data_IF_089560467427
#
_entry.id   IF_089560467427
#
_cell.length_a   1.000
_cell.length_b   1.000
_cell.length_c   1.000
_cell.angle_alpha   90.00
_cell.angle_beta   90.00
_cell.angle_gamma   90.00
#
_symmetry.space_group_name_H-M   'P 1'
#
loop_
_entity.id
_entity.type
_entity.pdbx_description
1 polymer ?
#
# COMPACT_ATOMS: atom_id res chain seq x y z
N UNK A 1 -49.72 40.49 -14.71
CA UNK A 1 -48.32 39.70 -15.36
C UNK A 1 -48.63 40.16 -16.81
N UNK A 2 -47.96 40.71 -17.46
CA UNK A 2 -48.32 40.59 -18.93
C UNK A 2 -47.80 39.53 -19.66
N UNK A 3 -48.50 38.95 -20.52
CA UNK A 3 -48.28 37.66 -21.44
C UNK A 3 -46.94 37.75 -21.77
N UNK A 4 -45.92 38.67 -21.91
CA UNK A 4 -44.42 38.57 -21.99
C UNK A 4 -43.93 37.70 -20.55
N UNK A 5 -44.54 38.36 -19.70
CA UNK A 5 -43.84 38.22 -18.42
C UNK A 5 -43.98 36.38 -18.06
N UNK A 6 -45.09 36.16 -18.35
CA UNK A 6 -45.70 34.62 -18.26
C UNK A 6 -44.83 33.62 -19.42
N UNK A 7 -44.29 34.37 -19.92
CA UNK A 7 -43.83 33.50 -21.69
C UNK A 7 -42.59 33.57 -20.89
N UNK A 8 -41.99 34.48 -20.63
CA UNK A 8 -40.43 34.46 -20.01
C UNK A 8 -40.05 33.54 -18.62
N UNK A 9 -41.01 33.65 -17.91
CA UNK A 9 -41.10 32.52 -16.68
C UNK A 9 -41.35 31.05 -16.93
N UNK A 10 -42.02 31.06 -18.02
CA UNK A 10 -42.19 29.30 -17.88
C UNK A 10 -41.30 29.20 -19.39
N UNK A 11 -40.23 29.90 -19.89
CA UNK A 11 -39.14 29.42 -20.63
C UNK A 11 -38.00 29.11 -19.48
N UNK A 12 -38.18 29.91 -18.42
CA UNK A 12 -37.01 29.86 -17.06
C UNK A 12 -37.41 28.27 -16.47
N UNK A 13 -38.39 28.60 -16.23
CA UNK A 13 -38.98 26.61 -15.88
C UNK A 13 -38.76 25.90 -16.71
N UNK A 14 -38.72 25.52 -17.91
CA UNK A 14 -38.10 24.46 -18.90
C UNK A 14 -36.96 24.84 -18.92
N UNK A 15 -35.77 25.52 -18.95
CA UNK A 15 -34.61 25.51 -18.85
C UNK A 15 -33.80 25.04 -17.59
N UNK A 16 -34.43 25.24 -16.13
CA UNK A 16 -34.35 25.56 -14.90
C UNK A 16 -34.38 23.53 -14.92
N UNK A 17 -35.66 22.99 -15.16
CA UNK A 17 -36.11 21.57 -15.01
C UNK A 17 -34.66 20.92 -15.98
N UNK A 18 -34.70 21.17 -17.55
CA UNK A 18 -33.66 20.23 -17.87
C UNK A 18 -31.95 20.07 -17.67
N UNK A 19 -31.75 21.58 -16.86
CA UNK A 19 -30.57 21.56 -16.05
C UNK A 19 -30.10 20.61 -14.99
N UNK A 20 -31.41 20.53 -14.20
CA UNK A 20 -31.98 19.66 -13.35
C UNK A 20 -31.94 18.13 -13.51
N UNK A 21 -32.08 18.04 -14.58
CA UNK A 21 -32.64 16.59 -15.05
C UNK A 21 -31.25 16.19 -16.07
N UNK A 22 -30.08 16.90 -16.08
CA UNK A 22 -28.95 16.69 -16.43
C UNK A 22 -28.08 16.56 -15.66
N UNK A 23 -28.26 17.32 -14.49
CA UNK A 23 -27.27 17.27 -13.16
C UNK A 23 -27.67 15.87 -12.40
N UNK A 24 -29.10 15.66 -11.90
CA UNK A 24 -29.69 13.97 -11.50
C UNK A 24 -29.01 12.79 -12.39
N UNK A 25 -29.33 12.76 -14.15
CA UNK A 25 -28.69 12.33 -14.73
C UNK A 25 -27.05 11.93 -14.71
N UNK A 26 -26.47 12.55 -14.41
CA UNK A 26 -24.94 12.64 -14.05
C UNK A 26 -24.57 11.62 -12.55
N UNK A 27 -25.16 12.26 -11.65
CA UNK A 27 -25.58 12.10 -10.53
C UNK A 27 -25.88 10.01 -10.46
N UNK A 28 -26.21 9.38 -11.50
CA UNK A 28 -26.93 8.15 -11.38
C UNK A 28 -26.03 7.26 -11.37
N UNK A 29 -24.15 7.71 -12.07
CA UNK A 29 -23.12 7.06 -12.93
C UNK A 29 -22.60 7.04 -11.21
N UNK A 30 -22.62 7.87 -10.16
CA UNK A 30 -21.46 7.75 -9.35
C UNK A 30 -21.99 6.91 -8.14
N UNK A 31 -23.42 6.22 -8.25
CA UNK A 31 -23.84 5.38 -7.30
C UNK A 31 -23.07 4.05 -7.10
N UNK A 32 -22.41 3.27 -7.97
CA UNK A 32 -21.87 2.39 -7.73
C UNK A 32 -20.15 2.55 -8.15
N UNK A 33 -19.66 3.58 -8.99
CA UNK A 33 -18.69 4.26 -9.01
C UNK A 33 -17.97 5.80 -8.29
N UNK A 34 -16.97 5.77 -7.96
CA UNK A 34 -15.89 6.67 -6.98
C UNK A 34 -16.27 7.67 -7.74
N UNK A 35 -16.65 9.15 -7.57
CA UNK A 35 -16.57 10.38 -8.24
C UNK A 35 -15.31 10.42 -8.65
N UNK A 36 -15.33 11.58 -9.74
CA UNK A 36 -13.71 11.71 -10.59
C UNK A 36 -12.82 12.85 -9.50
N UNK A 37 -11.71 12.53 -9.25
CA UNK A 37 -10.43 12.81 -9.06
C UNK A 37 -10.58 12.43 -7.58
N UNK A 38 -11.65 11.30 -7.06
CA UNK A 38 -10.67 10.14 -5.52
C UNK A 38 -9.74 9.26 -5.99
N UNK A 39 -8.63 9.53 -5.40
CA UNK A 39 -7.60 8.08 -5.40
C UNK A 39 -8.02 7.12 -3.96
N UNK A 40 -7.52 5.81 -3.92
CA UNK A 40 -7.70 5.48 -2.54
C UNK A 40 -6.06 4.88 -2.85
N UNK A 41 -4.99 5.03 -2.02
CA UNK A 41 -3.84 4.62 -1.47
C UNK A 41 -3.29 4.60 -2.37
N UNK A 42 -2.92 6.13 -3.27
CA UNK A 42 -2.24 6.76 -4.96
C UNK A 42 -3.05 5.64 -5.72
N UNK A 43 -3.89 4.67 -5.52
CA UNK A 43 -4.72 4.75 -6.78
C UNK A 43 -5.76 5.17 -7.68
N UNK A 44 -5.46 5.60 -8.36
CA UNK A 44 -6.75 6.54 -9.12
C UNK A 44 -8.14 5.75 -9.12
N UNK A 45 -9.41 6.04 -8.34
CA UNK A 45 -11.00 5.72 -8.14
C UNK A 45 -11.73 6.37 -9.48
N UNK A 46 -11.18 7.23 -9.93
CA UNK A 46 -12.16 7.93 -10.88
C UNK A 46 -13.31 7.37 -11.83
N UNK A 47 -14.30 7.13 -11.17
CA UNK A 47 -15.40 6.79 -12.29
C UNK A 47 -15.29 4.91 -12.25
N UNK A 48 -14.64 4.58 -11.34
CA UNK A 48 -14.29 3.15 -11.34
C UNK A 48 -15.04 2.59 -9.92
N UNK A 49 -15.49 1.10 -10.16
CA UNK A 49 -16.40 0.63 -9.05
C UNK A 49 -15.64 0.25 -7.93
N UNK A 50 -16.09 -0.21 -6.72
CA UNK A 50 -15.30 -1.03 -5.91
C UNK A 50 -13.97 -2.41 -6.65
N UNK A 51 -15.24 -3.25 -7.49
CA UNK A 51 -14.04 -4.10 -7.72
C UNK A 51 -12.71 -4.12 -8.44
N UNK A 52 -13.18 -2.74 -9.45
CA UNK A 52 -12.23 -2.22 -10.56
C UNK A 52 -10.94 -1.98 -9.51
N UNK A 53 -11.15 -0.99 -8.34
CA UNK A 53 -9.88 -0.52 -7.14
C UNK A 53 -9.54 -1.40 -6.56
N UNK A 54 -10.31 -2.16 -5.96
CA UNK A 54 -9.81 -3.02 -5.68
C UNK A 54 -8.79 -4.43 -5.95
N UNK A 55 -8.66 -4.46 -7.73
CA UNK A 55 -8.06 -5.30 -8.09
C UNK A 55 -6.57 -4.50 -8.76
N UNK A 56 -7.01 -3.10 -8.70
CA UNK A 56 -5.89 -1.78 -8.94
C UNK A 56 -4.62 -2.12 -7.75
N UNK A 57 -5.80 -1.53 -6.63
CA UNK A 57 -5.00 -2.61 -5.72
C UNK A 57 -4.17 -3.06 -5.15
N UNK A 58 -4.78 -4.75 -5.59
CA UNK A 58 -4.29 -5.74 -5.35
C UNK A 58 -3.17 -5.83 -6.11
N UNK A 59 -3.33 -5.65 -7.57
CA UNK A 59 -2.26 -5.41 -8.61
C UNK A 59 -0.71 -4.42 -8.20
N UNK A 60 -1.01 -3.17 -7.62
CA UNK A 60 -0.18 -2.39 -7.07
C UNK A 60 0.52 -3.00 -5.74
N UNK A 61 -0.25 -3.46 -4.96
CA UNK A 61 0.06 -3.81 -3.26
C UNK A 61 1.35 -5.25 -3.84
N UNK A 62 0.59 -6.12 -4.63
CA UNK A 62 1.32 -7.77 -5.15
C UNK A 62 2.53 -7.30 -6.00
N UNK A 63 2.54 -6.00 -6.84
CA UNK A 63 4.08 -5.45 -7.57
C UNK A 63 4.91 -4.91 -7.14
N UNK A 64 4.55 -3.91 -5.98
CA UNK A 64 5.33 -2.99 -5.13
C UNK A 64 5.96 -3.66 -4.25
N UNK A 65 5.15 -4.76 -3.46
CA UNK A 65 5.69 -5.18 -1.61
C UNK A 65 7.07 -5.72 -2.35
N UNK A 66 8.14 -5.56 -1.59
CA UNK A 66 9.31 -6.08 -1.33
C UNK A 66 9.76 -6.32 0.12
N UNK A 67 10.23 -6.92 0.39
CA UNK A 67 11.02 -7.29 1.73
C UNK A 67 12.24 -7.55 1.74
N UNK A 68 12.27 -5.88 2.55
CA UNK A 68 14.17 -5.70 2.30
C UNK A 68 15.11 -6.82 3.74
N UNK A 69 15.91 -6.97 3.57
CA UNK A 69 16.67 -7.68 4.46
C UNK A 69 17.78 -7.06 4.68
N UNK A 70 18.01 -6.76 5.66
CA UNK A 70 19.85 -6.00 6.11
C UNK A 70 21.02 -7.03 7.28
N UNK A 71 21.29 -7.53 6.37
CA UNK A 71 22.62 -8.87 7.45
C UNK A 71 23.22 -7.90 8.34
N UNK A 72 24.05 -8.36 9.52
CA UNK A 72 25.03 -7.82 10.41
C UNK A 72 26.42 -8.06 9.81
N UNK A 73 26.51 -8.17 8.56
CA UNK A 73 27.81 -8.18 7.57
C UNK A 73 27.63 -7.13 6.51
N UNK A 74 26.49 -6.47 6.52
CA UNK A 74 26.08 -5.52 6.06
C UNK A 74 25.71 -5.83 4.73
N UNK A 75 25.66 -7.31 4.37
CA UNK A 75 24.79 -7.65 3.13
C UNK A 75 23.23 -7.40 3.27
N UNK A 76 22.94 -7.00 1.69
CA UNK A 76 21.05 -6.87 1.60
C UNK A 76 20.97 -7.87 0.73
N UNK A 77 19.77 -8.57 1.49
CA UNK A 77 18.61 -9.31 0.74
C UNK A 77 17.54 -8.55 -0.08
N UNK A 78 16.50 -8.67 -1.05
CA UNK A 78 15.12 -8.29 -1.06
C UNK A 78 14.78 -9.60 -1.53
N UNK A 79 13.68 -9.67 -0.78
CA UNK A 79 12.66 -11.03 -1.63
C UNK A 79 11.05 -10.03 -1.58
N UNK A 80 10.66 -10.63 -3.37
CA UNK A 80 9.80 -9.76 -3.50
C UNK A 80 8.25 -10.56 -2.90
N UNK A 81 7.09 -10.64 -3.26
CA UNK A 81 5.99 -10.58 -2.89
C UNK A 81 5.83 -12.10 -3.37
N UNK A 82 6.01 -12.47 -4.88
CA UNK A 82 6.02 -13.65 -5.09
C UNK A 82 6.82 -14.41 -4.59
N UNK A 83 7.66 -14.11 -3.91
CA UNK A 83 9.16 -15.27 -3.52
C UNK A 83 8.18 -16.13 -2.17
N UNK A 84 7.25 -15.02 -1.21
CA UNK A 84 6.60 -15.47 0.00
C UNK A 84 4.96 -15.67 -0.19
N UNK A 85 4.51 -15.96 -1.23
CA UNK A 85 3.59 -15.77 -1.44
C UNK A 85 2.14 -14.74 -1.23
N UNK A 86 2.85 -14.01 -1.13
CA UNK A 86 2.50 -12.09 -0.63
C UNK A 86 0.85 -11.96 -1.46
N UNK A 87 -0.10 -11.66 -0.43
CA UNK A 87 -1.42 -11.87 -0.94
C UNK A 87 -2.00 -10.63 -0.52
N UNK A 88 -3.02 -10.12 -1.47
CA UNK A 88 -3.45 -9.15 -1.14
C UNK A 88 -4.96 -9.25 -0.46
N UNK A 89 -5.82 -8.94 0.46
CA UNK A 89 -6.79 -8.99 1.00
C UNK A 89 -7.59 -7.90 0.74
N UNK A 90 -8.85 -7.88 0.67
CA UNK A 90 -9.55 -6.75 0.72
C UNK A 90 -10.38 -6.44 2.20
N UNK A 91 -9.91 -5.14 2.73
CA UNK A 91 -10.57 -5.45 4.16
C UNK A 91 -12.07 -4.81 4.00
N UNK A 92 -13.01 -4.39 2.94
CA UNK A 92 -14.37 -4.47 2.46
C UNK A 92 -14.05 -2.46 2.16
N UNK A 93 -13.04 -1.58 2.81
CA UNK A 93 -12.68 -0.24 3.14
C UNK A 93 -13.52 0.84 1.99
N UNK A 94 -12.97 0.04 0.56
CA UNK A 94 -13.00 0.93 -0.70
C UNK A 94 -14.78 0.74 -0.68
N UNK A 95 -15.31 -0.41 -0.25
CA UNK A 95 -16.53 -0.44 -0.14
C UNK A 95 -17.66 0.24 0.55
N UNK A 96 -16.94 0.97 1.83
CA UNK A 96 -17.36 1.70 2.74
C UNK A 96 -17.16 3.25 2.39
N UNK A 97 -16.42 3.48 1.68
CA UNK A 97 -15.80 4.63 1.14
C UNK A 97 -17.21 5.01 0.54
N UNK A 98 -17.19 4.05 -1.04
CA UNK A 98 -18.51 4.68 -1.71
C UNK A 98 -19.59 4.87 -1.04
N UNK A 99 -19.87 3.73 -0.56
CA UNK A 99 -21.09 4.05 0.37
C UNK A 99 -21.08 5.08 1.11
N UNK A 100 -20.41 5.98 1.76
CA UNK A 100 -20.10 6.80 2.24
C UNK A 100 -20.24 8.60 1.19
N UNK A 101 -19.70 8.09 -0.19
CA UNK A 101 -20.11 9.17 -1.26
C UNK A 101 -21.44 9.78 -1.36
N UNK A 102 -21.38 11.04 -1.15
CA UNK A 102 -23.07 12.04 -2.40
C UNK A 102 -22.60 12.04 -3.58
N UNK A 103 -23.37 10.94 -4.54
CA UNK A 103 -23.46 10.59 -5.56
C UNK A 103 -23.39 12.48 -6.50
N UNK A 104 -24.26 12.89 -5.45
CA UNK A 104 -24.60 14.72 -6.29
C UNK A 104 -23.33 15.32 -5.88
N UNK A 105 -22.71 15.01 -5.37
CA UNK A 105 -20.98 15.87 -5.56
C UNK A 105 -20.17 15.88 -7.07
N UNK A 106 -20.91 14.97 -8.05
CA UNK A 106 -20.11 14.50 -8.98
C UNK A 106 -19.28 15.57 -9.43
N UNK A 107 -20.26 16.86 -10.06
CA UNK A 107 -19.22 18.08 -10.65
C UNK A 107 -18.16 18.32 -9.71
N UNK A 108 -18.25 18.76 -8.57
CA UNK A 108 -16.67 18.75 -7.78
C UNK A 108 -15.53 18.43 -8.21
N UNK A 109 -15.50 16.62 -8.44
CA UNK A 109 -14.63 15.84 -9.47
C UNK A 109 -14.26 15.94 -10.58
N UNK A 110 -15.60 16.67 -11.20
CA UNK A 110 -15.65 16.73 -12.84
C UNK A 110 -14.90 18.04 -12.99
N UNK A 111 -14.59 19.28 -12.16
CA UNK A 111 -14.16 20.68 -11.96
C UNK A 111 -12.96 20.37 -11.82
N UNK A 112 -12.47 19.50 -11.70
CA UNK A 112 -10.69 19.14 -11.10
C UNK A 112 -10.66 19.18 -9.54
N UNK A 113 -11.67 19.17 -8.88
CA UNK A 113 -11.28 18.76 -7.10
C UNK A 113 -10.86 17.24 -6.74
N UNK A 114 -9.90 17.20 -6.42
CA UNK A 114 -8.77 15.23 -6.01
C UNK A 114 -8.94 15.84 -4.79
N UNK A 115 -9.52 14.43 -4.23
CA UNK A 115 -9.03 13.77 -2.74
C UNK A 115 -8.53 12.77 -2.94
N UNK A 116 -8.08 12.34 -1.97
CA UNK A 116 -6.97 11.14 -1.52
C UNK A 116 -7.18 10.59 -0.58
N UNK A 117 -7.78 9.66 -0.16
CA UNK A 117 -8.12 8.52 1.06
C UNK A 117 -6.92 7.23 1.16
N UNK A 118 -6.28 7.32 2.84
CA UNK A 118 -5.72 6.26 2.71
C UNK A 118 -6.60 4.94 3.57
N UNK A 119 -7.00 4.51 3.39
CA UNK A 119 -7.63 2.77 3.67
C UNK A 119 -6.85 1.57 4.28
N UNK A 120 -6.80 1.17 5.67
CA UNK A 120 -6.22 -0.15 5.35
C UNK A 120 -6.70 -1.21 4.70
N UNK A 121 -5.52 -1.88 4.36
CA UNK A 121 -5.96 -2.98 3.67
C UNK A 121 -4.97 -4.22 4.58
N UNK A 122 -5.80 -5.71 4.20
CA UNK A 122 -5.23 -6.90 4.64
C UNK A 122 -4.22 -7.45 3.72
N UNK A 123 -3.59 -7.97 4.19
CA UNK A 123 -2.79 -9.09 3.34
C UNK A 123 -2.28 -10.68 3.94
N UNK A 124 -1.75 -11.94 3.31
CA UNK A 124 -1.41 -12.59 3.73
C UNK A 124 -0.24 -12.95 2.72
N UNK A 125 0.20 -14.65 3.24
CA UNK A 125 1.44 -14.70 3.11
C UNK A 125 1.74 -16.08 2.92
N UNK A 126 2.10 -16.99 2.80
CA UNK A 126 2.63 -18.76 2.57
C UNK A 126 4.05 -18.75 3.69
N UNK A 127 3.73 -18.96 4.65
CA UNK A 127 4.77 -18.94 6.04
C UNK A 127 5.53 -20.21 5.33
N UNK A 128 5.56 -21.18 4.30
CA UNK A 128 6.25 -22.04 4.24
C UNK A 128 7.01 -21.86 2.86
N UNK A 129 6.67 -20.61 2.02
CA UNK A 129 6.89 -20.20 0.98
C UNK A 129 8.29 -19.32 1.63
N UNK A 130 7.62 -18.27 2.59
CA UNK A 130 8.77 -17.22 3.25
C UNK A 130 9.93 -18.14 4.04
N UNK A 131 9.45 -19.17 4.78
CA UNK A 131 10.67 -19.82 5.60
C UNK A 131 11.73 -20.34 3.97
N UNK A 132 11.20 -21.04 3.10
CA UNK A 132 11.90 -21.72 2.29
C UNK A 132 13.28 -20.41 2.37
N UNK A 133 12.65 -19.34 1.36
CA UNK A 133 12.99 -18.52 0.61
C UNK A 133 14.37 -17.59 1.72
N UNK A 134 14.03 -17.63 2.90
CA UNK A 134 14.74 -17.12 3.91
C UNK A 134 16.09 -17.93 4.19
N UNK A 135 15.71 -19.51 4.42
CA UNK A 135 16.74 -20.12 4.28
C UNK A 135 17.61 -20.54 3.04
N UNK A 136 16.61 -20.30 1.89
CA UNK A 136 17.55 -20.52 0.41
C UNK A 136 18.99 -19.19 0.35
N UNK A 137 19.05 -18.19 1.18
CA UNK A 137 20.06 -16.70 1.32
C UNK A 137 21.12 -17.52 1.50
N UNK A 138 22.52 -17.11 0.65
CA UNK A 138 23.11 -17.44 1.08
C UNK A 138 23.97 -16.74 2.73
N UNK A 139 23.38 -16.11 3.09
CA UNK A 139 23.72 -15.51 4.60
C UNK A 139 22.82 -16.12 5.79
N UNK A 140 21.71 -17.37 5.13
CA UNK A 140 21.65 -18.25 5.80
C UNK A 140 22.54 -19.85 5.90
N UNK A 141 23.11 -19.95 5.02
CA UNK A 141 24.85 -20.76 5.56
C UNK A 141 25.17 -20.59 6.42
N UNK A 142 25.74 -21.41 7.19
CA UNK A 142 26.41 -20.74 8.45
C UNK A 142 28.14 -21.26 7.37
N UNK A 143 28.68 -21.76 6.58
CA UNK A 143 29.67 -21.44 5.89
C UNK A 143 29.98 -20.40 5.48
N UNK A 144 28.52 -19.32 5.44
CA UNK A 144 29.29 -17.82 4.87
C UNK A 144 29.44 -16.54 5.75
N UNK A 145 29.00 -17.39 7.06
CA UNK A 145 28.98 -16.71 8.64
C UNK A 145 30.18 -16.28 9.06
N UNK A 146 30.73 -15.34 9.61
CA UNK A 146 31.66 -15.69 10.96
C UNK A 146 31.56 -15.81 12.07
N UNK A 147 32.01 -16.53 12.96
CA UNK A 147 31.76 -17.01 14.28
C UNK A 147 32.19 -15.74 15.25
N UNK A 148 31.28 -15.81 16.14
CA UNK A 148 31.64 -14.55 17.54
C UNK A 148 33.21 -14.70 17.73
N UNK A 149 33.76 -13.45 18.57
CA UNK A 149 34.84 -13.49 18.88
C UNK A 149 35.06 -12.80 20.42
N UNK A 150 35.45 -13.79 21.43
CA UNK A 150 35.25 -12.93 22.74
C UNK A 150 36.46 -11.97 22.53
N UNK A 151 35.67 -11.06 23.48
CA UNK A 151 37.01 -9.44 23.95
C UNK A 151 38.35 -10.32 24.87
N UNK A 152 39.55 -9.91 24.18
CA UNK A 152 40.97 -10.71 24.65
C UNK A 152 41.94 -9.32 25.25
N UNK A 153 42.93 -9.83 26.14
CA UNK A 153 43.86 -8.60 26.17
C UNK A 153 44.89 -8.81 24.96
N UNK A 154 45.26 -7.56 24.04
CA UNK A 154 46.51 -7.42 23.09
C UNK A 154 47.21 -6.91 24.13
N UNK A 155 49.11 -7.12 23.46
CA UNK A 155 50.41 -6.23 23.96
C UNK A 155 50.21 -5.29 22.63
N UNK A 156 50.31 -3.74 23.06
CA UNK A 156 50.43 -3.10 21.93
C UNK A 156 52.28 -3.01 22.11
N UNK A 157 52.43 -2.39 20.54
CA UNK A 157 53.87 -2.05 20.04
C UNK A 157 54.61 -1.35 21.42
N UNK A 158 53.74 -0.56 22.19
CA UNK A 158 54.44 0.66 23.54
C UNK A 158 54.20 0.00 24.90
N UNK A 159 54.47 -1.56 24.34
CA UNK A 159 54.25 -2.61 25.54
C UNK A 159 53.43 -2.53 27.26
N UNK A 160 52.17 -1.79 25.98
CA UNK A 160 50.61 -1.46 27.26
C UNK A 160 49.72 -2.71 26.47
N UNK A 161 48.77 -2.96 28.00
CA UNK A 161 48.25 -3.97 27.48
C UNK A 161 46.55 -3.04 26.84
N UNK A 162 45.83 -3.55 25.84
CA UNK A 162 44.54 -2.86 25.28
C UNK A 162 43.69 -4.42 25.43
N UNK A 163 42.03 -4.09 25.39
CA UNK A 163 41.09 -4.88 25.22
C UNK A 163 40.72 -4.23 24.09
N UNK A 164 41.00 -5.85 23.29
CA UNK A 164 40.17 -5.89 21.45
C UNK A 164 39.10 -6.33 22.52
N UNK A 165 37.99 -5.55 21.77
CA UNK A 165 36.57 -5.91 21.59
C UNK A 165 36.10 -7.44 21.06
N UNK A 166 35.05 -7.90 21.49
CA UNK A 166 34.24 -8.95 20.78
C UNK A 166 33.30 -8.42 19.58
N UNK A 167 33.51 -9.24 18.56
CA UNK A 167 32.51 -9.54 17.93
C UNK A 167 31.60 -10.61 18.07
N UNK A 168 30.41 -10.31 17.62
CA UNK A 168 29.18 -10.82 17.57
C UNK A 168 29.17 -12.27 16.30
N UNK A 169 29.87 -12.13 15.34
CA UNK A 169 29.74 -12.59 14.48
C UNK A 169 28.23 -12.86 13.13
N UNK A 170 28.63 -13.25 12.57
CA UNK A 170 27.50 -13.10 11.63
C UNK A 170 26.45 -14.79 11.12
N UNK A 171 27.13 -15.68 11.98
CA UNK A 171 26.64 -16.55 11.90
C UNK A 171 25.19 -16.69 12.22
N UNK A 172 23.73 -16.63 11.68
CA UNK A 172 22.22 -16.62 11.65
C UNK A 172 21.89 -18.02 12.17
N UNK A 173 21.09 -18.11 13.41
CA UNK A 173 20.25 -19.05 13.58
C UNK A 173 18.37 -18.92 12.80
N UNK A 174 18.82 -20.27 12.01
CA UNK A 174 17.26 -20.56 11.06
C UNK A 174 15.99 -19.56 11.89
N UNK A 175 15.85 -20.15 13.31
CA UNK A 175 14.49 -19.77 13.95
C UNK A 175 14.79 -18.23 14.25
N UNK A 176 16.10 -17.67 14.83
CA UNK A 176 16.08 -16.08 14.95
C UNK A 176 16.00 -15.18 14.00
N UNK A 177 16.45 -16.14 12.55
CA UNK A 177 16.11 -15.35 11.01
C UNK A 177 14.56 -14.97 10.97
N UNK A 178 13.50 -16.36 11.37
CA UNK A 178 12.31 -16.01 11.25
C UNK A 178 11.43 -15.54 11.98
N UNK A 179 11.73 -15.54 13.85
CA UNK A 179 11.63 -15.00 14.57
C UNK A 179 11.75 -13.40 13.76
N UNK A 180 12.54 -12.90 13.77
CA UNK A 180 12.57 -11.92 13.76
C UNK A 180 12.20 -10.88 12.29
N UNK A 181 11.60 -11.90 11.03
CA UNK A 181 10.66 -11.58 9.98
C UNK A 181 9.22 -11.52 10.65
N UNK A 182 9.24 -12.17 11.14
CA UNK A 182 7.53 -12.35 11.50
C UNK A 182 7.84 -11.28 12.77
N UNK A 183 8.41 -10.48 13.57
CA UNK A 183 8.40 -9.57 14.32
C UNK A 183 7.44 -8.32 14.48
#
# INVERSE_FOLDING_TARGET
MGKKAKAGLLACAIAAAGLGGAYVHGAQQYRDRFIDGISINGVDASGKTVDEVEALLKEKTESEYTLDLQFRNEAQETLAASDIGFEYQSAGKAEKLLRAQNPYDWLSGHMGTKRNYMVDTSFTYDKDALKKSLLALPESDPKNGEEPKDAYLSLGSDDRFYIEPDTQGSIIEPEGLLAAVEA
#
